data_IF_308582449293
#
_entry.id   IF_308582449293
#
_cell.length_a   1.000
_cell.length_b   1.000
_cell.length_c   1.000
_cell.angle_alpha   90.00
_cell.angle_beta   90.00
_cell.angle_gamma   90.00
#
_symmetry.space_group_name_H-M   'P 1'
#
loop_
_entity.id
_entity.type
_entity.pdbx_description
1 polymer ?
#
# COMPACT_ATOMS: atom_id res chain seq x y z
N UNK A 1 -6.48 -1.10 -2.18
CA UNK A 1 -6.21 0.68 -1.97
C UNK A 1 -7.55 1.15 -1.60
N UNK A 2 -8.72 0.48 -2.35
CA UNK A 2 -9.98 1.19 -2.06
C UNK A 2 -10.73 1.73 -0.71
N UNK A 3 -9.82 0.20 0.18
CA UNK A 3 -10.45 0.07 1.79
C UNK A 3 -9.73 1.30 2.57
N UNK A 4 -8.81 1.49 2.39
CA UNK A 4 -8.16 2.76 2.66
C UNK A 4 -8.79 3.78 2.23
N UNK A 5 -8.86 4.32 1.43
CA UNK A 5 -8.92 5.65 0.61
C UNK A 5 -10.30 5.72 0.76
N UNK A 6 -11.58 4.58 1.42
CA UNK A 6 -12.68 5.28 1.89
C UNK A 6 -12.81 5.44 3.73
N UNK A 7 -11.57 5.26 4.24
CA UNK A 7 -11.37 5.52 5.52
C UNK A 7 -12.05 6.98 6.22
N UNK A 8 -12.40 7.62 7.39
CA UNK A 8 -13.29 8.13 7.57
C UNK A 8 -12.97 8.08 8.82
N UNK A 9 -12.28 9.73 9.77
CA UNK A 9 -11.99 9.54 10.98
C UNK A 9 -13.34 9.48 11.81
N UNK A 10 -14.68 10.00 11.39
CA UNK A 10 -16.41 9.73 11.88
C UNK A 10 -17.06 8.40 11.88
N UNK A 11 -15.86 7.98 10.70
CA UNK A 11 -16.69 6.24 11.13
C UNK A 11 -16.06 5.35 11.77
N UNK A 12 -16.87 5.44 13.22
CA UNK A 12 -15.99 4.30 13.83
C UNK A 12 -16.02 2.61 13.46
N UNK A 13 -15.71 2.03 12.36
CA UNK A 13 -15.69 1.19 12.08
C UNK A 13 -14.23 0.68 12.21
N UNK A 14 -14.16 -0.62 12.69
CA UNK A 14 -13.47 -1.45 14.18
C UNK A 14 -11.93 -1.59 13.89
N UNK A 15 -11.98 -0.98 12.65
CA UNK A 15 -10.68 -1.56 11.92
C UNK A 15 -9.53 0.12 12.23
N UNK A 16 -8.73 -0.45 12.66
CA UNK A 16 -7.45 0.90 13.10
C UNK A 16 -7.09 1.05 11.20
N UNK A 17 -6.77 2.42 11.69
CA UNK A 17 -6.29 3.13 10.12
C UNK A 17 -4.44 2.66 10.00
N UNK A 18 -4.34 2.19 11.06
CA UNK A 18 -2.72 2.03 11.10
C UNK A 18 -3.11 0.01 10.50
N UNK A 19 -3.75 -0.71 10.46
CA UNK A 19 -3.79 -1.97 9.83
C UNK A 19 -4.05 -1.99 8.78
N UNK A 20 -5.05 -0.67 8.31
CA UNK A 20 -5.32 -0.75 6.83
C UNK A 20 -4.00 -0.22 5.87
N UNK A 21 -3.25 0.38 7.01
CA UNK A 21 -1.72 0.84 5.77
C UNK A 21 -1.11 -0.34 6.09
N UNK A 22 -1.17 -1.17 7.24
CA UNK A 22 -0.16 -2.40 7.43
C UNK A 22 -0.25 -3.55 6.10
N UNK A 23 -1.83 -3.98 6.09
CA UNK A 23 -2.45 -4.59 4.71
C UNK A 23 -2.30 -4.08 3.54
N UNK A 24 -2.14 -2.89 3.53
CA UNK A 24 -1.91 -1.83 2.29
C UNK A 24 -0.68 -2.30 1.84
N UNK A 25 0.41 -2.09 3.01
CA UNK A 25 1.85 -2.05 2.74
C UNK A 25 2.25 -3.81 2.34
N UNK A 26 1.39 -4.64 3.10
CA UNK A 26 1.64 -5.79 2.67
C UNK A 26 1.72 -6.36 1.09
N UNK A 27 0.35 -5.83 0.90
CA UNK A 27 -0.22 -5.87 -0.90
C UNK A 27 0.57 -5.23 -1.66
N UNK A 28 1.10 -4.34 -1.69
CA UNK A 28 1.84 -3.45 -2.09
C UNK A 28 3.21 -4.34 -2.47
N UNK A 29 4.28 -4.17 -1.26
CA UNK A 29 4.81 -5.32 -1.16
C UNK A 29 4.96 -6.57 -2.36
N UNK A 30 4.05 -7.50 -1.78
CA UNK A 30 3.91 -8.55 -2.68
C UNK A 30 3.80 -8.51 -4.35
N UNK A 31 3.17 -7.46 -4.53
CA UNK A 31 2.57 -6.69 -6.01
C UNK A 31 4.43 -6.55 -6.72
N UNK A 32 4.99 -5.82 -6.26
CA UNK A 32 6.31 -5.18 -6.54
C UNK A 32 7.39 -6.51 -6.42
N UNK A 33 7.21 -7.40 -5.59
CA UNK A 33 7.88 -8.95 -5.78
C UNK A 33 7.49 -9.28 -7.07
N UNK A 34 5.93 -9.78 -7.16
CA UNK A 34 6.04 -10.59 -8.86
C UNK A 34 6.09 -9.80 -9.53
N UNK A 35 6.01 -8.07 -9.53
CA UNK A 35 6.22 -7.07 -10.88
C UNK A 35 7.61 -7.57 -11.24
N UNK A 36 8.90 -7.49 -10.12
CA UNK A 36 10.26 -8.01 -10.50
C UNK A 36 10.79 -9.06 -10.87
N UNK A 37 10.07 -10.55 -10.01
CA UNK A 37 10.17 -11.68 -11.35
C UNK A 37 9.87 -11.84 -12.46
N UNK A 38 8.61 -11.11 -12.95
CA UNK A 38 8.01 -10.88 -14.62
C UNK A 38 8.91 -9.55 -15.17
N UNK A 39 10.03 -9.27 -14.64
CA UNK A 39 11.34 -8.30 -15.30
C UNK A 39 10.38 -6.99 -15.28
N UNK A 40 9.21 -6.64 -14.93
CA UNK A 40 8.30 -5.30 -14.81
C UNK A 40 8.88 -4.27 -13.49
N UNK A 41 10.17 -4.05 -13.84
CA UNK A 41 10.93 -2.89 -12.61
C UNK A 41 10.23 -1.50 -12.42
N UNK A 42 9.73 -1.00 -13.79
CA UNK A 42 8.73 0.33 -13.39
C UNK A 42 7.51 0.03 -12.32
N UNK A 43 8.14 1.01 -11.39
CA UNK A 43 7.12 0.85 -10.37
C UNK A 43 6.06 2.28 -10.57
N UNK A 44 6.35 3.11 -10.63
CA UNK A 44 5.63 4.24 -11.14
C UNK A 44 4.41 4.77 -11.91
N UNK A 45 4.18 3.57 -12.62
CA UNK A 45 3.06 3.15 -13.37
C UNK A 45 2.00 2.72 -12.29
N UNK A 46 2.50 1.70 -11.81
CA UNK A 46 1.92 0.87 -10.96
C UNK A 46 0.83 1.60 -9.45
N UNK A 47 2.15 2.52 -8.92
CA UNK A 47 1.72 3.43 -8.01
C UNK A 47 0.64 4.63 -8.23
N UNK A 48 0.80 4.86 -9.58
CA UNK A 48 -0.34 5.96 -10.37
C UNK A 48 -1.44 5.21 -10.37
N UNK A 49 -1.49 4.14 -11.35
CA UNK A 49 -2.51 3.25 -11.46
C UNK A 49 -3.41 3.01 -10.06
N UNK A 50 -2.97 1.94 -8.93
CA UNK A 50 -3.19 1.81 -8.18
C UNK A 50 -3.88 3.18 -6.88
N UNK A 51 -3.69 4.48 -7.00
CA UNK A 51 -3.04 5.51 -6.24
C UNK A 51 -2.57 5.54 -5.13
N UNK A 52 -1.46 4.56 -5.11
CA UNK A 52 -0.74 3.82 -3.82
C UNK A 52 -0.24 4.91 -2.63
N UNK A 53 -0.55 5.29 -1.66
CA UNK A 53 -0.74 5.91 -0.86
C UNK A 53 1.01 6.43 -0.38
N UNK A 54 1.06 7.51 -0.38
CA UNK A 54 2.67 7.99 0.20
C UNK A 54 3.21 6.98 1.59
N UNK A 55 1.91 7.03 3.03
CA UNK A 55 2.08 6.61 3.87
C UNK A 55 3.05 5.37 3.40
N UNK A 56 2.01 4.44 2.62
CA UNK A 56 2.49 2.83 2.51
C UNK A 56 3.67 3.03 2.20
N UNK A 57 4.08 3.56 1.11
CA UNK A 57 5.78 3.98 0.51
C UNK A 57 6.40 3.89 1.63
N UNK A 58 6.60 4.90 2.43
CA UNK A 58 7.41 5.36 3.22
C UNK A 58 7.02 4.15 4.30
N UNK A 59 6.27 3.38 4.57
CA UNK A 59 6.01 2.07 5.54
C UNK A 59 7.06 0.88 4.74
N UNK A 60 6.78 0.88 3.88
CA UNK A 60 7.90 -0.42 2.72
C UNK A 60 9.42 0.14 3.12
N UNK A 61 9.77 1.24 3.07
CA UNK A 61 11.06 1.76 3.18
C UNK A 61 11.61 1.61 4.47
N UNK A 62 10.57 1.84 5.50
CA UNK A 62 11.20 1.75 7.56
C UNK A 62 10.91 0.48 7.66
N UNK A 63 10.22 -0.65 6.93
CA UNK A 63 10.16 -2.08 7.35
C UNK A 63 11.39 -2.82 6.88
N UNK A 64 12.15 -2.14 5.95
CA UNK A 64 13.43 -3.10 5.58
C UNK A 64 14.75 -1.99 6.15
N UNK A 65 14.87 -2.42 7.40
CA UNK A 65 15.75 -2.14 8.37
C UNK A 65 16.58 -3.47 8.88
#
# INVERSE_FOLDING_TARGET
MAKLAAWSSDNHHQIDRTTLLDDASQAVWALFIQREICGLRNNREVIDRYQIPGEVLVRLGATRR
#
